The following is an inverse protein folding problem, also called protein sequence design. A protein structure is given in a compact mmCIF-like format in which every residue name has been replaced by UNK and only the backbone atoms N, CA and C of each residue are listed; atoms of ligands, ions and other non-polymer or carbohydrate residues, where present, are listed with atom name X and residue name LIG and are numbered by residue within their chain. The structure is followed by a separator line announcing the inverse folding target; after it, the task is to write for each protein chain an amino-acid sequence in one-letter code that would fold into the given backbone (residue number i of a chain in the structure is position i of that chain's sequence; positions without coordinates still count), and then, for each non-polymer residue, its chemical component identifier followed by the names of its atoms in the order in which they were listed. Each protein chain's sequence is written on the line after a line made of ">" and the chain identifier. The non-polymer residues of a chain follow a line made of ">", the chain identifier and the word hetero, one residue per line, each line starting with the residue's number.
data_IF_391455766869
#
_entry.id   IF_391455766869
#
_cell.length_a   1.000
_cell.length_b   1.000
_cell.length_c   1.000
_cell.angle_alpha   90.00
_cell.angle_beta   90.00
_cell.angle_gamma   90.00
#
_symmetry.space_group_name_H-M   'P 1'
#
loop_
_entity.id
_entity.type
_entity.pdbx_description
1 polymer ?
#
# COMPACT_ATOMS: atom_id res chain seq x y z
N UNK A 1 4.16 -16.77 -11.04
CA UNK A 1 5.59 -17.12 -11.87
C UNK A 1 6.50 -17.18 -10.75
N UNK A 2 6.59 -18.21 -10.42
CA UNK A 2 7.36 -18.49 -9.44
C UNK A 2 9.27 -18.71 -9.77
N UNK A 3 9.62 -17.67 -9.90
CA UNK A 3 11.24 -18.10 -10.16
C UNK A 3 12.15 -18.83 -9.33
N UNK A 4 12.58 -19.95 -9.29
CA UNK A 4 13.04 -20.82 -8.74
C UNK A 4 14.85 -20.07 -8.34
N UNK A 5 15.02 -19.89 -7.15
CA UNK A 5 16.45 -19.41 -6.95
C UNK A 5 17.35 -20.32 -6.46
N UNK A 6 17.15 -21.40 -7.26
CA UNK A 6 18.54 -22.51 -6.47
C UNK A 6 19.38 -22.32 -7.61
N UNK A 7 19.52 -21.43 -8.45
CA UNK A 7 20.65 -21.94 -9.64
C UNK A 7 21.29 -20.57 -9.23
N UNK A 8 21.51 -19.99 -8.52
CA UNK A 8 22.67 -18.66 -8.10
C UNK A 8 23.71 -19.09 -7.54
N UNK A 9 24.33 -20.08 -7.36
CA UNK A 9 25.35 -20.49 -6.52
C UNK A 9 26.55 -21.71 -6.95
N UNK A 10 27.63 -20.59 -7.52
CA UNK A 10 29.18 -21.05 -7.70
C UNK A 10 30.01 -19.60 -7.33
N UNK A 11 31.08 -20.08 -6.65
CA UNK A 11 31.82 -18.68 -6.81
C UNK A 11 33.30 -18.65 -7.10
N UNK A 12 33.46 -17.60 -8.26
CA UNK A 12 35.00 -17.70 -8.17
C UNK A 12 35.53 -16.16 -7.87
N UNK A 13 36.62 -15.86 -6.97
CA UNK A 13 36.99 -15.51 -6.04
C UNK A 13 37.93 -13.79 -5.91
N UNK A 14 38.30 -13.39 -7.09
CA UNK A 14 39.00 -12.11 -7.07
C UNK A 14 37.42 -11.12 -8.51
N UNK A 15 36.05 -11.04 -8.29
CA UNK A 15 35.43 -10.68 -8.59
C UNK A 15 33.85 -10.43 -7.48
N UNK A 16 34.83 -11.46 -6.60
CA UNK A 16 33.16 -11.35 -5.27
C UNK A 16 33.04 -10.37 -4.70
N UNK A 17 33.69 -9.28 -4.15
CA UNK A 17 32.70 -8.26 -3.71
C UNK A 17 31.62 -7.62 -4.86
N UNK A 18 32.55 -7.39 -6.63
CA UNK A 18 31.03 -7.05 -7.09
C UNK A 18 30.43 -8.03 -7.02
N UNK A 19 30.57 -8.89 -7.55
CA UNK A 19 29.10 -10.20 -7.03
C UNK A 19 28.69 -9.84 -6.23
N UNK A 20 28.94 -10.03 -5.00
CA UNK A 20 28.46 -9.71 -4.03
C UNK A 20 27.38 -8.93 -3.54
N UNK A 21 27.89 -7.48 -4.14
CA UNK A 21 26.73 -6.66 -3.57
C UNK A 21 25.97 -6.02 -5.27
N UNK A 22 26.22 -6.35 -6.53
CA UNK A 22 24.95 -6.74 -7.38
C UNK A 22 23.98 -7.77 -7.38
N UNK A 23 24.11 -8.86 -6.06
CA UNK A 23 23.20 -10.12 -5.95
C UNK A 23 22.66 -9.11 -4.83
N UNK A 24 23.14 -8.44 -3.57
CA UNK A 24 22.29 -7.45 -2.98
C UNK A 24 21.74 -6.30 -3.46
N UNK A 25 21.63 -5.58 -4.58
CA UNK A 25 21.00 -4.67 -5.49
C UNK A 25 19.98 -5.59 -6.05
N UNK A 26 20.47 -6.75 -6.74
CA UNK A 26 19.25 -7.71 -7.22
C UNK A 26 17.95 -7.96 -6.41
N UNK A 27 18.68 -8.67 -4.61
CA UNK A 27 17.85 -8.82 -3.73
C UNK A 27 17.06 -7.83 -3.81
N UNK A 28 17.02 -6.63 -3.28
CA UNK A 28 16.67 -5.60 -3.03
C UNK A 28 15.30 -4.89 -4.23
N UNK A 29 16.08 -5.05 -5.32
CA UNK A 29 14.89 -4.86 -6.39
C UNK A 29 14.15 -5.97 -6.11
N UNK A 30 14.12 -7.02 -6.18
CA UNK A 30 13.51 -8.01 -5.69
C UNK A 30 12.19 -8.07 -4.94
N UNK A 31 12.57 -7.33 -3.31
CA UNK A 31 12.20 -7.54 -2.14
C UNK A 31 11.27 -6.18 -2.40
N UNK A 32 11.85 -4.83 -3.39
CA UNK A 32 10.53 -3.57 -3.10
C UNK A 32 10.13 -3.65 -4.46
N UNK A 33 10.56 -4.26 -5.16
CA UNK A 33 10.12 -3.66 -7.20
C UNK A 33 8.26 -3.54 -6.80
N UNK A 34 7.77 -4.82 -6.19
CA UNK A 34 6.09 -4.46 -6.61
C UNK A 34 5.54 -3.46 -5.39
N UNK A 35 6.14 -3.04 -4.51
CA UNK A 35 5.60 -1.78 -3.62
C UNK A 35 6.44 -0.42 -4.25
N UNK A 36 7.47 -0.62 -5.11
CA UNK A 36 7.90 0.78 -6.05
C UNK A 36 7.06 0.95 -7.26
N UNK A 37 6.31 -0.10 -7.51
CA UNK A 37 5.61 0.13 -8.74
C UNK A 37 4.43 0.54 -8.21
N UNK A 38 4.14 -0.19 -7.10
CA UNK A 38 2.43 0.34 -6.54
C UNK A 38 2.73 1.98 -5.90
N UNK A 39 3.78 2.59 -5.40
CA UNK A 39 3.79 3.63 -5.18
C UNK A 39 4.05 4.65 -6.77
N UNK A 40 4.53 4.75 -7.50
CA UNK A 40 4.48 4.92 -8.42
C UNK A 40 3.68 5.23 -9.23
N UNK A 41 2.82 4.29 -9.16
CA UNK A 41 1.17 4.30 -9.67
C UNK A 41 0.54 5.38 -8.54
N UNK A 42 0.75 5.08 -7.12
CA UNK A 42 -0.19 6.24 -6.67
C UNK A 42 0.71 7.50 -6.43
N UNK A 43 1.14 8.14 -7.28
CA UNK A 43 1.88 9.21 -7.15
C UNK A 43 2.81 9.55 -6.15
N UNK A 44 3.03 8.75 -4.82
CA UNK A 44 3.92 8.87 -3.34
C UNK A 44 5.34 9.04 -4.17
N UNK A 45 5.68 8.25 -4.95
CA UNK A 45 6.88 7.77 -5.01
C UNK A 45 7.84 8.56 -5.45
N UNK A 46 9.04 9.24 -4.81
CA UNK A 46 10.01 10.78 -4.80
C UNK A 46 10.84 10.01 -6.24
N UNK A 47 11.10 11.24 -7.29
CA UNK A 47 11.86 10.63 -8.92
C UNK A 47 13.30 11.16 -7.89
N UNK A 48 14.05 10.10 -9.13
CA UNK A 48 15.79 10.52 -9.29
C UNK A 48 15.41 11.78 -9.43
N UNK A 49 16.93 12.34 -9.80
CA UNK A 49 16.87 13.62 -10.05
C UNK A 49 17.14 14.05 -11.52
N UNK A 50 17.20 12.74 -12.39
CA UNK A 50 17.04 12.74 -13.97
C UNK A 50 15.54 13.13 -14.79
N UNK A 51 14.67 13.40 -13.99
CA UNK A 51 13.40 13.09 -13.94
C UNK A 51 12.79 14.40 -14.96
N UNK A 52 12.09 14.52 -16.25
CA UNK A 52 11.57 15.86 -16.90
C UNK A 52 10.70 16.22 -15.80
N UNK A 53 10.53 17.46 -15.74
CA UNK A 53 9.95 18.29 -15.32
C UNK A 53 8.25 18.53 -15.13
N UNK A 54 7.80 18.35 -16.25
CA UNK A 54 6.41 18.25 -16.46
C UNK A 54 5.92 16.70 -15.88
N UNK A 55 6.57 15.47 -15.88
CA UNK A 55 6.07 13.92 -15.55
C UNK A 55 6.46 14.34 -13.79
N UNK A 56 7.14 15.02 -13.53
CA UNK A 56 7.15 14.87 -11.82
C UNK A 56 5.97 16.02 -11.78
N UNK A 57 5.43 17.33 -11.67
CA UNK A 57 4.44 17.66 -11.65
C UNK A 57 3.42 16.59 -12.07
N UNK A 58 3.22 16.01 -12.66
CA UNK A 58 1.64 15.26 -13.35
C UNK A 58 1.69 13.75 -12.25
N UNK A 59 2.79 13.54 -11.87
CA UNK A 59 2.52 12.63 -10.69
C UNK A 59 2.32 13.38 -9.17
N UNK A 60 3.10 14.23 -8.92
CA UNK A 60 3.02 14.68 -7.98
C UNK A 60 1.19 15.44 -7.67
N UNK A 61 1.07 15.79 -8.50
CA UNK A 61 -0.89 16.55 -8.31
C UNK A 61 -1.96 15.03 -8.62
N UNK A 62 -0.78 14.27 -8.81
CA UNK A 62 -2.07 12.50 -9.01
C UNK A 62 -2.91 12.23 -7.64
N UNK A 63 -1.90 12.44 -6.79
CA UNK A 63 -2.56 11.73 -5.51
C UNK A 63 -3.96 12.92 -5.34
N UNK A 64 -3.49 14.24 -5.11
CA UNK A 64 -4.65 15.27 -4.64
C UNK A 64 -5.42 15.29 -5.61
N UNK A 65 -5.76 15.31 -6.99
CA UNK A 65 -6.27 15.01 -8.11
C UNK A 65 -7.07 13.64 -8.19
N UNK A 66 -6.29 12.72 -7.38
CA UNK A 66 -7.30 11.82 -7.03
C UNK A 66 -8.24 12.14 -6.19
N UNK A 67 -8.09 12.08 -4.88
CA UNK A 67 -8.78 12.41 -3.33
C UNK A 67 -9.66 13.63 -3.79
N UNK A 68 -9.35 14.85 -4.69
CA UNK A 68 -10.59 15.40 -4.90
C UNK A 68 -11.77 15.06 -5.80
N UNK A 69 -11.25 14.38 -6.93
CA UNK A 69 -12.49 13.24 -7.44
C UNK A 69 -13.17 12.05 -6.70
N UNK A 70 -12.66 11.68 -5.44
CA UNK A 70 -13.39 10.99 -4.89
C UNK A 70 -14.61 12.12 -4.08
N UNK A 71 -13.94 12.82 -3.15
CA UNK A 71 -14.74 13.84 -2.35
C UNK A 71 -15.91 14.19 -3.98
N UNK A 72 -15.38 14.53 -4.53
CA UNK A 72 -16.71 15.34 -5.81
C UNK A 72 -17.66 14.99 -6.56
N UNK A 73 -16.71 12.84 -6.79
CA UNK A 73 -17.95 12.46 -7.32
C UNK A 73 -18.69 11.13 -6.27
N UNK A 74 -17.92 10.46 -5.24
CA UNK A 74 -18.12 9.90 -4.52
C UNK A 74 -19.19 10.18 -2.85
N UNK A 75 -17.97 10.79 -2.69
CA UNK A 75 -18.58 11.55 -1.50
C UNK A 75 -19.31 12.18 -1.14
N UNK A 76 -19.66 13.48 -1.61
CA UNK A 76 -20.29 14.12 -2.18
C UNK A 76 -21.95 14.12 -2.04
N UNK A 77 -22.21 12.57 -3.14
CA UNK A 77 -23.26 12.06 -3.14
C UNK A 77 -23.85 11.19 -1.94
N UNK A 78 -23.05 11.04 -1.42
CA UNK A 78 -23.05 10.02 -0.06
C UNK A 78 -23.43 11.01 1.13
N UNK A 79 -23.19 12.12 1.18
CA UNK A 79 -23.30 12.93 2.56
C UNK A 79 -24.58 13.49 1.99
N UNK A 80 -25.13 13.99 0.73
CA UNK A 80 -26.61 14.07 0.47
C UNK A 80 -27.18 13.24 0.51
N UNK A 81 -27.18 11.58 0.34
CA UNK A 81 -27.91 10.63 1.28
C UNK A 81 -28.11 10.64 2.38
N UNK A 82 -26.90 10.97 3.52
CA UNK A 82 -26.81 11.02 4.81
C UNK A 82 -28.06 11.56 5.31
N UNK A 83 -27.98 13.13 4.68
CA UNK A 83 -28.85 14.25 5.10
C UNK A 83 -30.25 13.91 5.13
N UNK A 84 -30.52 13.11 4.06
CA UNK A 84 -32.16 12.91 3.66
C UNK A 84 -32.27 11.93 4.90
N UNK A 85 -31.61 10.51 4.94
CA UNK A 85 -31.82 9.62 5.97
C UNK A 85 -31.74 9.85 7.38
N UNK A 86 -31.18 11.08 7.71
CA UNK A 86 -30.71 10.86 8.86
C UNK A 86 -31.88 11.11 10.59
N UNK A 87 -33.01 10.75 10.11
CA UNK A 87 -33.77 10.60 10.83
C UNK A 87 -34.42 8.39 10.82
N UNK A 88 -33.31 8.09 10.23
CA UNK A 88 -33.50 6.80 10.24
C UNK A 88 -32.40 6.05 10.66
N UNK A 89 -32.50 5.40 11.67
CA UNK A 89 -30.58 4.91 12.25
C UNK A 89 -29.99 4.05 11.50
N UNK A 90 -31.35 2.51 10.89
CA UNK A 90 -30.69 1.58 9.93
C UNK A 90 -30.24 2.48 8.86
N UNK A 91 -30.88 3.64 7.78
CA UNK A 91 -30.07 4.07 6.95
C UNK A 91 -28.97 4.52 7.29
N UNK A 92 -28.98 5.09 8.08
CA UNK A 92 -27.25 6.24 8.56
C UNK A 92 -26.26 5.10 8.89
N UNK A 93 -26.72 4.31 9.46
CA UNK A 93 -25.54 3.28 9.49
C UNK A 93 -25.15 2.31 8.22
N UNK A 94 -26.11 1.90 7.14
CA UNK A 94 -25.90 1.64 6.19
C UNK A 94 -25.16 2.65 5.30
N UNK A 95 -25.60 4.01 5.28
CA UNK A 95 -24.41 5.01 4.84
C UNK A 95 -23.08 4.90 5.31
N UNK A 96 -22.99 5.13 6.83
CA UNK A 96 -21.74 5.22 7.66
C UNK A 96 -20.94 4.03 7.03
N UNK A 97 -21.45 2.50 6.63
CA UNK A 97 -20.39 1.56 6.02
C UNK A 97 -19.92 1.62 5.07
N UNK A 98 -20.50 2.50 4.35
CA UNK A 98 -19.57 2.46 3.02
C UNK A 98 -18.43 4.10 3.19
N UNK A 99 -19.34 5.10 3.71
CA UNK A 99 -18.57 6.32 4.25
C UNK A 99 -17.26 6.49 5.08
N UNK A 100 -17.00 5.97 6.13
CA UNK A 100 -15.97 5.55 6.75
C UNK A 100 -14.98 4.84 6.04
N UNK A 101 -14.93 3.82 5.33
CA UNK A 101 -13.95 3.24 5.25
C UNK A 101 -13.19 4.21 3.53
N UNK A 102 -13.98 5.10 3.02
CA UNK A 102 -13.80 5.93 1.92
C UNK A 102 -13.31 7.12 2.15
N UNK A 103 -13.38 7.76 3.48
CA UNK A 103 -13.13 8.68 4.35
C UNK A 103 -11.61 8.56 4.66
N UNK A 104 -11.37 7.07 5.98
CA UNK A 104 -10.75 6.67 5.99
C UNK A 104 -9.21 6.99 5.47
N UNK A 105 -9.26 6.37 3.76
CA UNK A 105 -8.91 6.39 2.41
C UNK A 105 -8.78 7.79 2.25
N UNK A 106 -8.89 8.10 1.97
CA UNK A 106 -8.63 9.65 2.05
C UNK A 106 -7.68 10.29 2.93
N UNK A 107 -8.15 10.09 4.07
CA UNK A 107 -7.11 10.80 5.80
C UNK A 107 -5.29 10.10 5.07
N UNK A 108 -5.34 8.79 4.81
CA UNK A 108 -4.37 7.97 4.95
C UNK A 108 -3.22 8.72 3.26
N UNK A 109 -4.50 8.84 2.94
CA UNK A 109 -3.64 9.49 1.14
C UNK A 109 -2.80 10.66 1.74
N UNK A 110 -3.30 11.66 2.37
CA UNK A 110 -3.60 12.40 2.50
C UNK A 110 -2.13 12.73 3.34
N UNK A 111 -2.19 11.96 4.29
CA UNK A 111 -0.67 12.31 5.42
C UNK A 111 0.27 11.53 4.85
N UNK A 112 -0.01 10.39 3.73
CA UNK A 112 1.27 9.83 3.38
C UNK A 112 2.08 10.72 2.03
N UNK A 113 1.21 11.46 1.53
CA UNK A 113 1.33 12.65 0.13
C UNK A 113 1.95 13.31 0.93
N UNK A 114 1.49 14.02 2.00
CA UNK A 114 2.68 14.97 2.53
C UNK A 114 3.80 14.46 3.47
N UNK A 115 3.85 13.40 4.25
CA UNK A 115 4.74 12.49 4.57
C UNK A 115 5.84 12.08 3.49
N UNK A 116 5.71 12.00 2.26
CA UNK A 116 6.56 11.30 0.76
C UNK A 116 7.77 10.99 1.02
N UNK A 117 8.25 12.14 1.83
CA UNK A 117 10.14 12.39 1.45
C UNK A 117 10.71 11.40 3.00
N UNK A 118 9.82 11.19 3.75
CA UNK A 118 10.04 10.45 5.03
C UNK A 118 9.98 8.87 4.50
N UNK A 119 8.85 8.17 3.40
CA UNK A 119 8.98 7.32 2.82
C UNK A 119 10.21 7.02 1.52
N UNK A 120 10.37 7.79 1.39
CA UNK A 120 11.87 8.15 0.03
C UNK A 120 12.74 7.45 1.28
N UNK A 121 13.01 8.16 2.20
CA UNK A 121 14.00 8.35 3.39
C UNK A 121 14.21 6.72 3.57
N UNK A 122 12.79 6.28 4.24
CA UNK A 122 13.03 4.87 4.87
C UNK A 122 13.56 3.87 3.48
N UNK A 123 12.94 3.82 2.38
CA UNK A 123 13.24 3.26 1.80
C UNK A 123 14.58 3.35 1.38
N UNK A 124 15.69 4.35 0.92
CA UNK A 124 16.54 4.23 1.42
C UNK A 124 17.93 3.75 1.89
N UNK A 125 17.01 3.21 3.64
CA UNK A 125 17.45 3.26 4.50
C UNK A 125 17.50 1.48 4.35
N UNK A 126 16.29 1.15 4.06
CA UNK A 126 16.14 -0.17 3.09
C UNK A 126 17.45 -0.66 2.51
N UNK A 127 17.36 0.26 1.52
CA UNK A 127 18.21 -0.12 0.56
C UNK A 127 19.70 -0.41 1.02
N UNK A 128 20.10 0.56 1.73
CA UNK A 128 21.52 0.15 2.58
C UNK A 128 21.83 -0.43 2.79
N UNK A 129 20.51 -1.41 3.88
CA UNK A 129 20.55 -2.18 5.02
C UNK A 129 20.77 -3.55 3.80
N UNK A 130 20.33 -3.38 2.91
CA UNK A 130 20.28 -4.49 1.83
C UNK A 130 21.57 -4.16 1.32
N UNK A 131 22.30 -3.58 0.87
CA UNK A 131 23.69 -3.66 0.24
C UNK A 131 24.87 -3.87 1.31
N UNK A 132 24.21 -4.02 2.54
CA UNK A 132 25.13 -4.59 3.64
C UNK A 132 24.89 -5.77 3.89
N UNK A 133 23.97 -6.68 3.35
CA UNK A 133 24.18 -7.54 3.87
C UNK A 133 25.78 -9.04 3.80
N UNK A 134 26.07 -9.40 4.57
CA UNK A 134 27.26 -10.16 4.41
C UNK A 134 27.54 -11.57 4.02
N UNK A 135 26.46 -12.27 4.26
CA UNK A 135 26.53 -13.48 4.18
C UNK A 135 25.06 -13.95 3.63
N UNK A 136 25.13 -15.67 3.30
CA UNK A 136 23.67 -15.75 2.97
C UNK A 136 22.76 -16.25 3.88
N UNK A 137 23.40 -16.40 5.48
CA UNK A 137 22.30 -16.43 6.46
C UNK A 137 21.72 -15.08 6.59
N UNK A 138 22.17 -13.94 6.51
CA UNK A 138 21.16 -12.67 6.16
C UNK A 138 20.53 -12.18 5.38
N UNK A 139 21.41 -12.75 4.16
CA UNK A 139 20.14 -12.66 2.87
C UNK A 139 18.83 -13.71 3.18
N UNK A 140 19.30 -14.83 4.02
CA UNK A 140 18.01 -15.43 3.91
C UNK A 140 16.86 -15.38 5.02
N UNK A 141 17.15 -14.77 5.83
CA UNK A 141 16.47 -13.84 6.72
C UNK A 141 15.74 -12.94 6.07
N UNK A 142 16.51 -11.87 5.20
CA UNK A 142 16.20 -10.90 4.59
C UNK A 142 14.86 -11.02 3.37
N UNK A 143 14.95 -12.11 2.84
CA UNK A 143 14.27 -12.77 1.61
C UNK A 143 12.77 -13.46 2.55
N UNK A 144 13.25 -14.07 3.85
CA UNK A 144 11.78 -14.60 4.36
C UNK A 144 10.87 -13.45 4.52
N UNK A 145 11.04 -12.23 5.41
CA UNK A 145 10.25 -10.93 5.61
C UNK A 145 9.81 -10.32 4.34
N UNK A 146 10.88 -10.42 3.51
CA UNK A 146 10.21 -9.56 2.65
C UNK A 146 9.08 -10.52 1.66
N UNK A 147 9.48 -12.00 1.52
CA UNK A 147 8.37 -12.47 0.74
C UNK A 147 6.88 -12.73 1.81
N UNK A 148 6.85 -12.37 3.07
CA UNK A 148 5.64 -12.14 3.66
C UNK A 148 5.13 -10.73 3.02
N UNK A 149 5.97 -10.09 3.28
CA UNK A 149 5.39 -8.16 2.85
C UNK A 149 4.47 -8.60 1.27
N UNK A 150 5.38 -9.31 0.29
CA UNK A 150 4.91 -9.23 -0.94
C UNK A 150 3.49 -9.96 -0.92
N UNK A 151 3.31 -11.47 0.07
CA UNK A 151 2.03 -11.99 0.13
C UNK A 151 0.91 -10.87 0.39
N UNK A 152 1.35 -10.17 1.45
CA UNK A 152 0.62 -9.06 1.91
C UNK A 152 0.06 -8.32 0.83
N UNK A 153 0.70 -7.63 0.11
CA UNK A 153 0.26 -7.22 -1.26
C UNK A 153 -0.07 -8.11 -2.11
N UNK A 154 -0.21 -9.03 -2.46
CA UNK A 154 -1.06 -9.58 -3.06
C UNK A 154 -2.52 -9.89 -2.12
N UNK A 155 -2.44 -10.47 -1.62
CA UNK A 155 -3.77 -10.74 -0.66
C UNK A 155 -4.42 -9.20 -0.43
N UNK A 156 -3.59 -8.36 0.01
CA UNK A 156 -4.57 -7.06 -0.24
C UNK A 156 -5.21 -6.76 -1.52
N UNK A 157 -4.61 -6.51 -2.47
CA UNK A 157 -5.16 -6.32 -3.49
C UNK A 157 -6.19 -8.02 -4.49
N UNK A 158 -6.04 -8.91 -3.86
CA UNK A 158 -7.10 -9.99 -4.00
C UNK A 158 -8.16 -9.58 -3.44
N UNK A 159 -8.22 -9.15 -2.18
CA UNK A 159 -9.10 -9.03 -1.33
C UNK A 159 -10.24 -7.22 -1.80
N UNK A 160 -9.62 -6.14 -2.08
CA UNK A 160 -9.87 -5.25 -2.57
C UNK A 160 -10.85 -5.66 -4.12
N UNK A 161 -10.32 -6.25 -5.03
CA UNK A 161 -10.95 -6.56 -6.39
C UNK A 161 -12.19 -7.77 -5.60
N UNK A 162 -12.08 -8.95 -4.76
CA UNK A 162 -13.22 -9.45 -4.56
C UNK A 162 -14.30 -8.34 -4.27
N UNK A 163 -13.94 -7.72 -3.00
CA UNK A 163 -15.08 -6.70 -2.36
C UNK A 163 -15.84 -6.25 -3.20
N UNK A 164 -14.73 -5.23 -4.43
CA UNK A 164 -15.58 -4.62 -5.26
C UNK A 164 -16.37 -5.13 -6.12
N UNK A 165 -15.75 -6.32 -6.73
CA UNK A 165 -16.81 -7.42 -7.79
C UNK A 165 -18.07 -8.04 -7.09
N UNK A 166 -17.65 -8.35 -5.58
CA UNK A 166 -19.40 -8.77 -5.03
C UNK A 166 -20.07 -7.83 -4.71
N UNK A 167 -19.49 -5.95 -4.19
CA UNK A 167 -20.37 -5.50 -3.88
C UNK A 167 -21.33 -4.20 -4.77
N UNK A 168 -20.30 -4.47 -5.95
CA UNK A 168 -20.69 -3.63 -6.92
C UNK A 168 -21.44 -4.38 -7.78
N UNK A 169 -20.73 -5.64 -8.19
CA UNK A 169 -21.75 -6.42 -9.24
C UNK A 169 -22.82 -6.98 -8.98
N UNK A 170 -23.03 -7.14 -7.74
CA UNK A 170 -24.18 -7.52 -6.78
C UNK A 170 -25.58 -6.77 -7.76
N UNK A 171 -25.32 -5.40 -7.87
CA UNK A 171 -26.46 -4.91 -8.59
C UNK A 171 -26.53 -4.90 -9.88
N UNK A 172 -25.93 -6.08 -10.68
CA UNK A 172 -26.28 -6.77 -12.20
C UNK A 172 -27.27 -7.68 -11.72
N UNK A 173 -27.02 -8.11 -10.61
CA UNK A 173 -28.27 -9.16 -10.31
C UNK A 173 -29.77 -8.78 -9.47
N UNK A 174 -29.97 -7.88 -9.16
CA UNK A 174 -30.73 -6.87 -8.75
C UNK A 174 -31.03 -6.88 -7.24
N UNK A 175 -29.58 -7.44 -6.57
CA UNK A 175 -29.34 -7.30 -5.39
C UNK A 175 -28.31 -6.35 -4.35
N UNK A 176 -28.60 -5.82 -3.65
CA UNK A 176 -27.73 -5.02 -2.38
C UNK A 176 -27.42 -5.21 -1.10
N UNK A 177 -26.60 -4.65 -1.15
CA UNK A 177 -25.66 -5.41 0.67
C UNK A 177 -26.07 -4.35 1.82
N UNK A 178 -27.24 -3.43 1.13
CA UNK A 178 -27.88 -2.42 2.37
C UNK A 178 -29.58 -2.26 1.95
N UNK A 179 -29.95 -1.50 2.92
CA UNK A 179 -31.02 -1.13 3.06
C UNK A 179 -31.86 -0.23 1.35
N UNK A 180 -32.90 -0.74 0.96
CA UNK A 180 -33.31 -0.02 -0.05
C UNK A 180 -34.28 0.89 0.21
N UNK A 181 -34.40 2.43 0.00
CA UNK A 181 -35.62 2.90 0.47
C UNK A 181 -36.13 3.96 -0.84
N UNK A 182 -37.16 4.38 -0.87
CA UNK A 182 -37.82 5.59 -1.67
C UNK A 182 -37.22 7.06 -1.07
N UNK A 183 -35.95 7.13 -0.59
CA UNK A 183 -35.67 8.44 0.17
C UNK A 183 -34.55 8.65 -0.74
N UNK A 184 -33.99 7.12 -1.07
CA UNK A 184 -32.35 7.84 -1.91
C UNK A 184 -32.72 6.86 -2.78
N UNK A 185 -33.19 5.91 -3.37
CA UNK A 185 -33.68 5.04 -3.99
C UNK A 185 -34.35 5.20 -5.19
N UNK A 186 -33.85 4.61 -6.76
CA UNK A 186 -34.99 4.42 -8.02
C UNK A 186 -34.88 2.82 -8.09
N UNK A 187 -35.74 2.27 -8.07
CA UNK A 187 -35.96 1.07 -8.12
C UNK A 187 -35.76 0.11 -10.01
N UNK A 188 -35.75 1.31 -10.78
CA UNK A 188 -34.98 0.85 -12.14
C UNK A 188 -33.87 1.36 -12.28
N UNK A 189 -33.05 2.08 -10.81
CA UNK A 189 -31.35 2.36 -11.32
C UNK A 189 -30.70 2.81 -9.84
N UNK A 190 -31.01 1.15 -9.36
CA UNK A 190 -29.91 1.55 -8.37
C UNK A 190 -28.45 1.48 -8.36
N UNK A 191 -28.19 1.73 -7.25
CA UNK A 191 -26.63 2.66 -7.30
C UNK A 191 -26.09 1.78 -6.15
N UNK A 192 -24.98 0.79 -6.07
CA UNK A 192 -24.63 0.11 -4.88
C UNK A 192 -24.37 0.65 -3.50
N UNK A 193 -24.05 2.05 -3.38
CA UNK A 193 -24.00 2.92 -2.40
C UNK A 193 -25.43 3.76 -2.43
N UNK A 194 -26.14 4.13 -0.92
CA UNK A 194 -27.12 5.11 -0.93
C UNK A 194 -26.37 6.70 -1.66
N UNK A 195 -26.90 7.34 -2.67
CA UNK A 195 -26.34 8.39 -3.14
C UNK A 195 -27.50 9.43 -3.29
N UNK A 196 -27.25 10.49 -3.66
CA UNK A 196 -28.14 11.59 -4.25
C UNK A 196 -27.40 12.24 -4.91
N UNK A 197 -27.41 12.61 -6.23
CA UNK A 197 -27.04 13.40 -7.21
C UNK A 197 -28.01 14.66 -7.61
N UNK A 198 -27.91 16.09 -7.65
CA UNK A 198 -28.44 17.28 -8.04
C UNK A 198 -28.86 17.22 -9.34
N UNK A 199 -28.84 16.08 -10.25
CA UNK A 199 -29.52 15.77 -11.23
C UNK A 199 -30.22 14.49 -11.75
N UNK A 200 -31.06 14.65 -12.49
CA UNK A 200 -32.02 13.20 -12.64
C UNK A 200 -30.62 12.12 -13.74
N UNK A 201 -30.87 10.80 -12.46
CA UNK A 201 -29.78 9.83 -13.00
C UNK A 201 -30.78 8.71 -13.86
N UNK A 202 -31.72 9.31 -14.20
CA UNK A 202 -32.66 7.77 -14.91
C UNK A 202 -32.72 8.34 -16.44
N UNK A 203 -32.31 9.59 -16.51
CA UNK A 203 -31.98 10.18 -18.33
C UNK A 203 -30.55 9.35 -19.04
N UNK A 204 -31.11 8.23 -19.73
CA UNK A 204 -30.22 8.05 -20.53
C UNK A 204 -29.10 6.92 -20.12
N UNK A 205 -27.64 7.05 -20.18
CA UNK A 205 -26.88 6.23 -19.49
C UNK A 205 -26.15 6.71 -18.31
N UNK A 206 -26.71 8.34 -17.50
CA UNK A 206 -26.22 8.78 -16.83
C UNK A 206 -26.24 7.56 -15.52
N UNK A 207 -27.29 6.71 -15.28
CA UNK A 207 -26.50 5.92 -14.03
C UNK A 207 -25.52 4.68 -14.01
N UNK A 208 -25.42 4.08 -15.04
CA UNK A 208 -24.52 3.68 -15.74
C UNK A 208 -23.53 4.04 -15.61
N UNK A 209 -22.73 5.26 -15.84
CA UNK A 209 -21.58 5.69 -15.44
C UNK A 209 -21.46 5.92 -14.05
N UNK A 210 -22.28 6.69 -13.32
CA UNK A 210 -21.62 6.88 -12.23
C UNK A 210 -21.55 5.29 -11.86
N UNK A 211 -22.34 4.53 -12.08
CA UNK A 211 -22.07 2.98 -11.32
C UNK A 211 -20.44 2.29 -11.35
N UNK A 212 -20.06 2.68 -12.95
CA UNK A 212 -18.65 2.65 -13.41
C UNK A 212 -17.81 3.70 -12.81
N UNK A 213 -18.25 4.85 -12.61
CA UNK A 213 -17.48 5.52 -12.13
C UNK A 213 -17.00 5.16 -10.32
N UNK A 214 -17.94 5.14 -9.75
CA UNK A 214 -17.97 4.37 -8.10
C UNK A 214 -17.22 3.09 -8.02
N UNK A 215 -17.21 2.25 -9.01
CA UNK A 215 -16.25 1.04 -8.98
C UNK A 215 -14.84 1.45 -8.98
N UNK A 216 -14.65 2.37 -10.32
CA UNK A 216 -13.36 2.79 -10.75
C UNK A 216 -12.28 3.81 -9.11
N UNK A 217 -13.91 4.42 -8.51
CA UNK A 217 -13.55 5.15 -7.26
C UNK A 217 -12.76 4.56 -6.19
N UNK A 218 -13.80 3.37 -5.96
CA UNK A 218 -13.36 2.40 -4.63
C UNK A 218 -12.43 1.49 -4.80
N UNK A 219 -11.74 1.39 -6.40
CA UNK A 219 -11.21 0.66 -6.63
C UNK A 219 -9.49 1.00 -6.31
N UNK A 220 -9.66 2.51 -6.59
CA UNK A 220 -8.37 3.15 -6.38
C UNK A 220 -8.21 3.34 -5.48
N UNK A 221 -9.30 4.01 -4.67
CA UNK A 221 -9.29 4.62 -3.33
C UNK A 221 -8.67 3.23 -2.47
N UNK A 222 -9.71 1.78 -2.79
CA UNK A 222 -9.32 0.51 -2.26
C UNK A 222 -7.68 0.13 -2.33
N UNK A 223 -7.07 0.30 -3.50
CA UNK A 223 -5.68 0.36 -4.25
C UNK A 223 -4.46 1.00 -3.28
N UNK A 224 -5.33 2.15 -2.84
CA UNK A 224 -4.27 3.26 -1.90
C UNK A 224 -4.03 3.07 -0.20
N UNK A 225 -5.56 2.58 -0.27
CA UNK A 225 -5.35 1.91 0.90
C UNK A 225 -4.57 1.33 1.24
N UNK A 226 -4.68 -0.24 0.87
CA UNK A 226 -4.23 -0.88 0.99
C UNK A 226 -2.32 -1.23 0.91
N UNK A 227 -2.34 -0.22 -0.49
CA UNK A 227 -0.67 -0.14 -0.62
C UNK A 227 -0.15 0.32 0.76
N UNK A 228 -0.79 1.20 1.16
CA UNK A 228 -0.43 2.17 2.61
C UNK A 228 0.01 1.25 3.66
N UNK A 229 -0.98 0.48 3.95
CA UNK A 229 -1.00 -0.25 4.89
C UNK A 229 0.22 -1.56 4.90
N UNK A 230 0.58 -1.94 3.11
CA UNK A 230 1.19 -2.79 3.24
C UNK A 230 2.63 -1.82 3.15
N UNK A 231 3.23 -0.79 3.00
CA UNK A 231 4.26 -0.43 3.21
C UNK A 231 4.59 -0.52 4.67
N UNK A 232 3.84 0.41 5.42
CA UNK A 232 3.67 -0.29 6.93
C UNK A 232 4.33 -1.16 7.54
N UNK A 233 3.37 -2.59 6.91
CA UNK A 233 3.95 -3.81 7.06
C UNK A 233 5.39 -4.11 6.81
N UNK A 234 5.84 -3.65 5.08
CA UNK A 234 6.84 -3.78 4.94
C UNK A 234 8.36 -3.34 5.97
N UNK A 235 7.78 -1.92 6.32
CA UNK A 235 8.94 -1.44 7.29
C UNK A 235 8.94 -2.40 8.65
N UNK A 236 8.05 -2.54 9.25
CA UNK A 236 7.83 -3.69 10.30
C UNK A 236 8.54 -4.76 10.07
N UNK A 237 8.55 -5.22 9.25
CA UNK A 237 8.79 -6.60 9.01
C UNK A 237 10.34 -6.62 8.08
N UNK A 238 11.00 -6.10 7.71
CA UNK A 238 12.34 -4.95 7.48
C UNK A 238 13.05 -5.42 8.85
N UNK A 239 12.35 -3.95 9.53
CA UNK A 239 12.80 -4.23 11.27
C UNK A 239 13.26 -5.28 11.76
N UNK A 240 12.01 -5.99 12.08
CA UNK A 240 11.86 -7.49 12.48
C UNK A 240 13.19 -7.91 11.50
N UNK A 241 13.41 -8.39 10.19
CA UNK A 241 14.70 -9.13 9.82
C UNK A 241 15.87 -8.33 10.31
N UNK A 242 16.49 -7.41 10.61
CA UNK A 242 17.42 -7.11 10.82
C UNK A 242 17.35 -6.99 12.19
N UNK A 243 16.49 -6.91 13.06
CA UNK A 243 16.78 -7.51 14.91
C UNK A 243 16.71 -9.05 14.35
N UNK A 244 16.81 -10.09 13.78
CA UNK A 244 16.59 -11.35 13.26
C UNK A 244 17.94 -11.45 13.16
N UNK A 245 18.46 -11.06 11.99
CA UNK A 245 20.14 -10.95 11.80
C UNK A 245 21.06 -10.19 13.08
N UNK A 246 20.47 -9.18 13.57
CA UNK A 246 21.45 -8.61 15.04
C UNK A 246 21.49 -9.92 15.82
N UNK A 247 20.18 -10.69 16.64
CA UNK A 247 20.44 -11.54 17.00
C UNK A 247 21.02 -12.84 17.02
N UNK A 248 21.47 -12.92 15.61
CA UNK A 248 22.29 -14.05 15.34
C UNK A 248 23.89 -13.71 14.94
N UNK A 249 24.49 -12.15 15.40
CA UNK A 249 25.56 -12.08 15.12
C UNK A 249 26.18 -11.83 16.64
N UNK A 250 24.73 -11.36 17.45
CA UNK A 250 25.03 -11.65 19.02
C UNK A 250 25.93 -13.19 19.46
N UNK A 251 24.61 -13.82 19.08
CA UNK A 251 25.00 -15.33 19.55
C UNK A 251 26.32 -15.92 18.94
N UNK A 252 26.72 -15.53 18.09
CA UNK A 252 27.67 -15.95 17.21
C UNK A 252 29.10 -15.44 17.81
N UNK A 253 29.06 -13.97 18.57
CA UNK A 253 30.10 -13.56 19.16
C UNK A 253 29.98 -13.58 20.79
N UNK A 254 28.70 -14.03 21.22
CA UNK A 254 28.81 -14.61 22.95
C UNK A 254 29.62 -16.08 22.66
N UNK A 255 28.99 -17.08 21.42
CA UNK A 255 29.81 -18.53 21.66
C UNK A 255 30.59 -18.36 21.44
N UNK A 256 31.28 -17.60 20.63
CA UNK A 256 32.82 -17.22 20.70
C UNK A 256 34.39 -16.60 21.03
N UNK A 257 33.42 -15.77 22.53
CA UNK A 257 33.94 -15.46 23.96
C UNK A 257 34.20 -14.12 23.31
N UNK A 258 33.97 -12.99 22.66
CA UNK A 258 34.35 -11.94 22.05
C UNK A 258 33.74 -10.70 22.49
N UNK A 259 33.98 -10.53 23.86
CA UNK A 259 33.07 -9.67 24.48
C UNK A 259 33.49 -7.98 24.38
N UNK A 260 34.38 -7.78 23.81
CA UNK A 260 34.57 -6.30 23.53
C UNK A 260 33.47 -6.03 22.00
N UNK A 261 33.68 -7.31 20.84
CA UNK A 261 33.24 -6.88 19.91
C UNK A 261 31.23 -7.09 19.94
N UNK A 262 31.16 -7.44 20.88
CA UNK A 262 29.50 -7.25 21.66
C UNK A 262 28.91 -5.75 22.02
N UNK A 263 30.33 -5.14 22.66
CA UNK A 263 29.82 -3.86 23.26
C UNK A 263 29.59 -3.20 21.69
N UNK A 264 30.47 -3.15 20.93
CA UNK A 264 31.07 -2.43 19.87
C UNK A 264 29.16 -2.41 19.08
N UNK A 265 28.70 -4.12 18.56
CA UNK A 265 27.74 -3.65 18.09
C UNK A 265 26.57 -3.63 19.01
N UNK A 266 26.21 -3.82 20.32
CA UNK A 266 25.27 -3.29 21.23
C UNK A 266 25.12 -1.29 20.89
N UNK A 267 26.15 -0.75 20.72
CA UNK A 267 26.11 0.65 20.80
C UNK A 267 26.12 1.11 19.22
N UNK A 268 26.43 0.26 18.42
CA UNK A 268 26.14 0.08 17.02
C UNK A 268 24.44 0.70 16.69
N UNK A 269 23.94 -0.85 17.25
CA UNK A 269 22.28 -1.22 17.37
C UNK A 269 21.62 0.51 18.15
N UNK A 270 22.00 0.45 18.91
CA UNK A 270 21.41 1.77 19.72
C UNK A 270 21.41 2.88 19.01
N UNK A 271 22.37 3.59 18.12
CA UNK A 271 22.73 4.00 17.51
C UNK A 271 21.85 4.39 16.01
N UNK A 272 21.76 3.08 15.79
CA UNK A 272 21.08 2.86 14.52
C UNK A 272 19.37 3.09 14.77
N UNK A 273 18.95 2.56 16.09
CA UNK A 273 17.42 2.59 16.61
C UNK A 273 17.24 4.20 17.23
N UNK A 274 18.30 4.72 17.35
CA UNK A 274 18.36 6.38 17.96
C UNK A 274 18.08 7.36 16.66
N UNK A 275 18.32 6.53 15.70
CA UNK A 275 18.53 7.62 14.29
C UNK A 275 16.97 7.11 13.54
N UNK A 276 16.59 6.30 13.97
CA UNK A 276 15.21 5.98 13.18
C UNK A 276 14.29 6.66 14.32
N UNK A 277 14.40 7.02 15.42
CA UNK A 277 13.00 7.88 16.17
C UNK A 277 13.73 9.36 15.77
#
# INVERSE_FOLDING_TARGET
>A
MIMNFTSFIEPNQSGSRVSEQELNNKLFEWAIGLHRKALKISGLWLYPKSTKWYIKILMDLQSPFFAASVIVFFSTPEIFALIRVWSDLTLVVDNFLSFIPVFSGQIKLLVLWTKRKAISRIINLIENDYLELKNDSERKIMIKYARIAKIMMVCGVANISYSIIVFHGSVAFGFLFRTITNLTDIPTHLISTQSVYPFDITVGYRCLIIRILHVILCFITGFYYTEIDVFFGISILHSCGQLKVLAKEINYLTDSCQSSMIKILLKNIVLRHYRII
#
